data_IF_824998036376
#
_entry.id   IF_824998036376
#
_cell.length_a   1.000
_cell.length_b   1.000
_cell.length_c   1.000
_cell.angle_alpha   90.00
_cell.angle_beta   90.00
_cell.angle_gamma   90.00
#
_symmetry.space_group_name_H-M   'P 1'
#
loop_
_entity.id
_entity.type
_entity.pdbx_description
1 polymer ?
#
# COMPACT_ATOMS: atom_id res chain seq x y z
N UNK A 1 -21.66 -51.81 7.60
CA UNK A 1 -20.98 -50.65 6.94
C UNK A 1 -21.69 -49.13 7.64
N UNK A 2 -21.48 -48.44 8.77
CA UNK A 2 -21.87 -47.73 9.18
C UNK A 2 -21.75 -46.45 8.12
N UNK A 3 -22.85 -45.85 7.63
CA UNK A 3 -22.40 -44.97 6.60
C UNK A 3 -22.06 -43.75 7.62
N UNK A 4 -20.40 -43.33 7.44
CA UNK A 4 -20.00 -42.18 7.64
C UNK A 4 -20.64 -40.66 7.03
N UNK A 5 -21.18 -39.87 8.02
CA UNK A 5 -21.72 -38.46 7.79
C UNK A 5 -20.65 -37.96 7.09
N UNK A 6 -20.65 -37.40 5.53
CA UNK A 6 -19.56 -36.69 5.13
C UNK A 6 -19.71 -35.18 5.37
N UNK A 7 -19.38 -34.49 5.53
CA UNK A 7 -19.38 -33.28 5.83
C UNK A 7 -19.69 -32.23 4.91
N UNK A 8 -19.92 -31.21 4.26
CA UNK A 8 -20.29 -30.27 3.51
C UNK A 8 -19.15 -29.77 2.06
N UNK A 9 -17.88 -29.66 3.24
CA UNK A 9 -16.91 -29.81 2.37
C UNK A 9 -16.52 -31.06 1.94
N UNK A 10 -16.52 -32.34 2.24
CA UNK A 10 -15.94 -33.42 1.96
C UNK A 10 -16.86 -34.12 0.71
N UNK A 11 -18.14 -33.15 1.16
CA UNK A 11 -19.01 -33.75 -0.63
C UNK A 11 -18.45 -32.99 -1.96
N UNK A 12 -18.20 -31.28 -1.38
CA UNK A 12 -17.50 -30.74 -2.50
C UNK A 12 -16.35 -31.26 -2.94
N UNK A 13 -15.34 -31.45 -2.34
CA UNK A 13 -14.16 -31.84 -2.98
C UNK A 13 -14.29 -33.24 -3.36
N UNK A 14 -14.92 -34.06 -3.48
CA UNK A 14 -15.42 -35.44 -4.09
C UNK A 14 -16.40 -35.53 -4.96
N UNK A 15 -16.98 -34.72 -5.07
CA UNK A 15 -18.01 -34.50 -6.36
C UNK A 15 -19.59 -33.54 -6.07
N UNK A 16 -18.12 -31.97 -6.55
CA UNK A 16 -19.23 -30.90 -6.71
C UNK A 16 -20.36 -30.90 -7.30
N UNK A 17 -20.84 -31.26 -8.09
CA UNK A 17 -22.18 -31.69 -9.02
C UNK A 17 -22.90 -32.39 -8.18
N UNK A 18 -22.46 -33.54 -7.71
CA UNK A 18 -23.31 -34.54 -6.53
C UNK A 18 -23.68 -33.69 -5.60
N UNK A 19 -23.11 -32.82 -5.12
CA UNK A 19 -23.05 -32.04 -3.74
C UNK A 19 -23.95 -30.49 -3.71
N UNK A 20 -23.83 -30.20 -4.84
CA UNK A 20 -25.10 -29.21 -5.25
C UNK A 20 -26.39 -29.68 -5.89
N UNK A 21 -26.53 -31.03 -6.40
CA UNK A 21 -27.69 -31.78 -6.16
C UNK A 21 -28.60 -32.06 -5.01
N UNK A 22 -27.27 -32.99 -4.40
CA UNK A 22 -27.52 -33.68 -2.87
C UNK A 22 -28.16 -32.12 -1.61
N UNK A 23 -27.49 -31.42 -2.02
CA UNK A 23 -27.68 -30.04 -0.76
C UNK A 23 -28.46 -28.93 -1.06
N UNK A 24 -28.70 -28.70 -2.14
CA UNK A 24 -29.24 -27.49 -2.67
C UNK A 24 -30.38 -27.35 -3.79
N UNK A 25 -30.20 -29.20 -4.28
CA UNK A 25 -31.60 -29.39 -5.01
C UNK A 25 -31.28 -28.99 -6.79
N UNK A 26 -30.01 -28.61 -6.75
CA UNK A 26 -29.20 -28.12 -8.44
C UNK A 26 -29.09 -29.00 -8.96
N UNK A 27 -29.86 -28.95 -10.07
CA UNK A 27 -29.05 -30.14 -11.36
C UNK A 27 -28.42 -28.94 -12.54
N UNK A 28 -27.15 -29.55 -12.28
CA UNK A 28 -25.96 -28.92 -13.08
C UNK A 28 -26.03 -29.39 -14.51
N UNK A 29 -26.67 -28.45 -15.21
CA UNK A 29 -26.62 -29.04 -17.03
C UNK A 29 -25.59 -28.17 -17.29
N UNK A 30 -24.67 -29.70 -17.68
CA UNK A 30 -23.26 -29.53 -18.25
C UNK A 30 -23.15 -28.21 -19.73
N UNK A 31 -24.57 -28.16 -19.98
CA UNK A 31 -24.50 -27.36 -21.33
C UNK A 31 -24.95 -25.67 -20.99
N UNK A 32 -25.03 -25.40 -19.84
CA UNK A 32 -25.68 -24.27 -19.30
C UNK A 32 -24.56 -23.42 -19.52
N UNK A 33 -24.74 -22.41 -19.92
CA UNK A 33 -23.25 -21.23 -20.35
C UNK A 33 -22.31 -20.75 -19.26
N UNK A 34 -22.51 -21.08 -17.89
CA UNK A 34 -22.29 -21.16 -16.54
C UNK A 34 -21.31 -22.23 -16.30
N UNK A 35 -21.65 -23.69 -17.05
CA UNK A 35 -21.01 -24.64 -16.76
C UNK A 35 -19.84 -24.63 -18.37
N UNK A 36 -20.42 -24.35 -19.22
CA UNK A 36 -19.73 -23.71 -20.42
C UNK A 36 -18.01 -23.16 -19.81
N UNK A 37 -18.31 -22.06 -19.21
CA UNK A 37 -17.78 -20.81 -18.94
C UNK A 37 -16.70 -21.49 -17.57
N UNK A 38 -17.14 -21.92 -16.94
CA UNK A 38 -16.85 -22.98 -15.44
C UNK A 38 -15.33 -23.88 -16.30
N UNK A 39 -15.65 -24.68 -17.16
CA UNK A 39 -14.92 -25.47 -18.01
C UNK A 39 -13.79 -25.10 -18.88
N UNK A 40 -14.12 -24.17 -19.84
CA UNK A 40 -13.10 -23.30 -20.40
C UNK A 40 -12.08 -22.34 -19.53
N UNK A 41 -12.85 -21.92 -18.65
CA UNK A 41 -11.82 -21.44 -17.48
C UNK A 41 -10.95 -21.30 -16.79
N UNK A 42 -11.22 -22.88 -16.79
CA UNK A 42 -10.39 -24.05 -15.52
C UNK A 42 -9.44 -24.67 -16.49
N UNK A 43 -9.46 -24.70 -17.81
CA UNK A 43 -8.37 -25.39 -19.23
C UNK A 43 -7.90 -24.05 -19.40
N UNK A 44 -7.95 -22.83 -19.74
CA UNK A 44 -7.37 -22.07 -19.90
C UNK A 44 -6.51 -21.49 -18.59
N UNK A 45 -7.00 -21.62 -17.61
CA UNK A 45 -5.87 -21.89 -15.94
C UNK A 45 -5.21 -22.04 -16.01
N UNK A 46 -5.11 -23.97 -16.56
CA UNK A 46 -4.36 -25.03 -16.48
C UNK A 46 -3.09 -24.74 -17.54
N UNK A 47 -3.46 -24.09 -18.87
CA UNK A 47 -2.49 -23.69 -19.70
C UNK A 47 -1.98 -22.58 -19.52
N UNK A 48 -2.24 -21.36 -18.97
CA UNK A 48 -1.55 -20.07 -18.80
C UNK A 48 -0.86 -19.91 -17.16
N UNK A 49 -0.81 -20.56 -16.69
CA UNK A 49 -0.61 -20.88 -15.62
C UNK A 49 0.52 -21.56 -15.38
N UNK A 50 0.95 -22.53 -15.96
CA UNK A 50 1.63 -23.81 -16.00
C UNK A 50 1.18 -24.64 -14.42
N UNK A 51 1.74 -26.29 -14.80
CA UNK A 51 1.12 -26.83 -13.21
C UNK A 51 2.39 -26.37 -12.16
N UNK A 52 2.12 -25.42 -11.98
CA UNK A 52 3.05 -24.63 -10.78
C UNK A 52 2.47 -24.10 -9.63
N UNK A 53 0.92 -23.92 -9.73
CA UNK A 53 0.45 -23.39 -8.05
C UNK A 53 -0.72 -24.85 -7.31
N UNK A 54 0.08 -25.37 -6.85
CA UNK A 54 -0.45 -26.77 -6.23
C UNK A 54 -1.68 -26.63 -5.45
N UNK A 55 -2.38 -25.36 -5.09
CA UNK A 55 -4.08 -25.67 -4.93
C UNK A 55 -4.93 -24.88 -5.89
N UNK A 56 -4.54 -24.26 -7.39
CA UNK A 56 -5.01 -24.32 -8.08
C UNK A 56 -6.50 -25.07 -8.34
N UNK A 57 -6.92 -25.88 -7.99
CA UNK A 57 -7.97 -26.87 -7.67
C UNK A 57 -8.50 -26.28 -6.03
N UNK A 58 -8.70 -25.64 -5.76
CA UNK A 58 -9.11 -25.26 -4.71
C UNK A 58 -9.68 -23.69 -4.51
N UNK A 59 -9.04 -23.18 -5.86
CA UNK A 59 -9.86 -21.59 -5.93
C UNK A 59 -11.00 -21.53 -6.42
N UNK A 60 -12.28 -20.72 -5.91
CA UNK A 60 -13.46 -20.40 -6.54
C UNK A 60 -13.17 -19.77 -7.73
N UNK A 61 -14.08 -20.36 -8.94
CA UNK A 61 -14.35 -19.99 -9.88
C UNK A 61 -14.62 -18.53 -10.34
N UNK A 62 -14.00 -18.08 -10.79
CA UNK A 62 -13.95 -16.18 -10.84
C UNK A 62 -12.87 -15.47 -9.94
N UNK A 63 -12.06 -15.82 -9.27
CA UNK A 63 -10.88 -15.27 -8.98
C UNK A 63 -9.71 -15.01 -9.91
N UNK A 64 -9.85 -15.31 -10.71
CA UNK A 64 -8.24 -14.91 -11.39
C UNK A 64 -8.57 -13.45 -11.83
N UNK A 65 -7.60 -12.41 -11.83
CA UNK A 65 -7.80 -11.39 -12.36
C UNK A 65 -8.08 -11.08 -13.73
N UNK A 66 -8.54 -10.25 -14.37
CA UNK A 66 -9.08 -10.50 -15.94
C UNK A 66 -7.83 -9.79 -16.53
N UNK A 67 -6.68 -9.28 -16.27
CA UNK A 67 -5.39 -9.10 -16.63
C UNK A 67 -4.81 -10.18 -16.75
N UNK A 68 -4.76 -11.13 -16.13
CA UNK A 68 -3.96 -12.64 -16.93
C UNK A 68 -4.64 -13.40 -17.86
N UNK A 69 -5.44 -12.50 -18.47
CA UNK A 69 -6.39 -13.61 -19.33
C UNK A 69 -5.77 -12.76 -20.78
N UNK A 70 -5.21 -11.78 -20.73
CA UNK A 70 -5.51 -11.21 -21.76
C UNK A 70 -4.00 -10.68 -22.58
N UNK A 71 -2.83 -11.61 -22.06
CA UNK A 71 -1.64 -11.46 -23.27
C UNK A 71 -0.98 -12.97 -22.89
N UNK A 72 -0.03 -13.44 -23.28
CA UNK A 72 1.12 -14.29 -23.73
C UNK A 72 1.99 -13.72 -23.12
N UNK A 73 2.27 -12.80 -22.64
CA UNK A 73 3.52 -12.30 -22.35
C UNK A 73 3.46 -11.67 -21.34
N UNK A 74 4.52 -12.03 -19.57
CA UNK A 74 4.24 -11.59 -18.70
C UNK A 74 4.16 -9.79 -18.78
N UNK A 75 3.53 -9.66 -17.82
CA UNK A 75 3.55 -7.81 -18.39
C UNK A 75 4.85 -7.19 -17.56
N UNK A 76 6.36 -6.45 -18.28
CA UNK A 76 7.19 -6.09 -17.24
C UNK A 76 6.83 -4.44 -16.88
N UNK A 77 7.03 -4.75 -15.87
CA UNK A 77 7.27 -2.67 -15.25
C UNK A 77 8.47 -2.57 -15.52
N UNK A 78 8.74 -1.79 -15.91
CA UNK A 78 10.07 -1.71 -16.44
C UNK A 78 10.62 -0.80 -15.20
N UNK A 79 12.27 -1.07 -14.76
CA UNK A 79 12.42 -0.95 -13.50
C UNK A 79 12.05 -0.89 -12.29
N UNK A 80 11.22 -2.29 -12.10
CA UNK A 80 10.62 -2.83 -11.27
C UNK A 80 10.81 -4.13 -11.11
N UNK A 81 11.22 -5.25 -10.12
CA UNK A 81 11.42 -6.43 -10.10
C UNK A 81 10.92 -6.67 -8.99
N UNK A 82 9.80 -8.11 -9.14
CA UNK A 82 9.46 -9.00 -8.41
C UNK A 82 8.37 -8.73 -7.64
N UNK A 83 8.26 -7.45 -7.98
CA UNK A 83 6.85 -6.96 -7.88
C UNK A 83 5.60 -7.75 -8.24
N UNK A 84 3.84 -7.61 -7.50
CA UNK A 84 3.07 -8.48 -8.11
C UNK A 84 1.96 -7.43 -8.21
N UNK A 85 1.66 -7.28 -9.80
CA UNK A 85 0.64 -6.74 -10.26
C UNK A 85 -0.61 -6.91 -10.32
N UNK A 86 -1.18 -5.68 -9.87
CA UNK A 86 -2.97 -5.66 -9.36
C UNK A 86 -3.75 -5.57 -10.07
N UNK A 87 -3.34 -4.29 -10.95
CA UNK A 87 -3.80 -3.91 -12.50
C UNK A 87 -2.65 -3.26 -13.40
N UNK A 88 -3.31 -3.33 -14.41
CA UNK A 88 -2.52 -2.69 -15.42
C UNK A 88 -2.66 -1.86 -15.89
N UNK A 89 -4.04 -0.74 -15.57
CA UNK A 89 -4.52 0.33 -15.94
C UNK A 89 -5.61 1.26 -14.95
N UNK A 90 -5.20 2.05 -14.34
CA UNK A 90 -3.74 2.48 -14.20
C UNK A 90 -2.96 1.43 -13.73
N UNK A 91 -1.55 0.88 -13.89
CA UNK A 91 -0.74 0.39 -12.70
C UNK A 91 -0.51 0.50 -11.57
N UNK A 92 -0.76 -0.28 -10.82
CA UNK A 92 -0.66 -0.79 -9.62
C UNK A 92 0.15 -1.82 -9.07
N UNK A 93 1.52 -2.46 -8.95
CA UNK A 93 1.79 -3.55 -8.19
C UNK A 93 2.03 -2.92 -6.57
N UNK A 94 2.59 -3.97 -5.93
CA UNK A 94 3.12 -4.28 -4.52
C UNK A 94 4.28 -5.06 -4.65
N UNK A 95 5.06 -4.69 -3.23
CA UNK A 95 6.41 -5.36 -3.21
C UNK A 95 5.91 -6.41 -2.23
N UNK A 96 6.97 -7.87 -2.20
CA UNK A 96 6.34 -8.72 -1.75
C UNK A 96 7.20 -8.54 -0.58
N UNK A 97 6.94 -8.90 0.89
CA UNK A 97 7.70 -8.83 2.39
C UNK A 97 8.90 -8.94 2.09
N UNK A 98 9.68 -10.22 1.52
CA UNK A 98 11.04 -10.63 1.60
C UNK A 98 11.83 -9.73 0.48
N UNK A 99 11.29 -8.86 -0.35
CA UNK A 99 11.74 -8.16 -1.00
C UNK A 99 12.26 -6.26 -0.45
N UNK A 100 11.53 -6.24 1.08
CA UNK A 100 11.41 -5.00 1.68
C UNK A 100 12.28 -5.05 2.68
N UNK A 101 13.76 -6.19 3.19
CA UNK A 101 14.29 -6.19 4.00
C UNK A 101 15.11 -5.37 4.35
N UNK A 102 15.71 -4.53 3.13
CA UNK A 102 16.53 -3.63 3.03
C UNK A 102 16.33 -2.39 4.09
N UNK A 103 17.27 -1.92 4.85
CA UNK A 103 17.17 -0.67 5.45
C UNK A 103 16.37 0.70 4.98
N UNK A 104 16.88 0.72 3.60
CA UNK A 104 16.40 1.76 2.38
C UNK A 104 16.32 1.23 1.32
N UNK A 105 14.57 1.20 0.81
CA UNK A 105 13.89 0.96 0.21
C UNK A 105 14.61 0.56 -1.63
N UNK A 106 15.22 -0.13 -2.47
CA UNK A 106 15.61 -0.23 -3.34
C UNK A 106 14.37 0.22 -4.17
N UNK A 107 14.99 1.27 -5.43
CA UNK A 107 14.06 1.78 -6.21
C UNK A 107 13.38 0.79 -6.91
N UNK A 108 14.19 -0.19 -7.65
CA UNK A 108 13.25 -1.24 -8.05
C UNK A 108 12.03 -2.04 -7.09
N UNK A 109 12.19 -1.98 -5.95
CA UNK A 109 11.05 -2.58 -4.57
C UNK A 109 10.29 -1.66 -4.22
N UNK A 110 10.43 -0.07 -4.90
CA UNK A 110 9.21 0.42 -4.10
C UNK A 110 7.95 0.29 -5.05
N UNK A 111 6.84 0.02 -4.17
CA UNK A 111 5.49 -0.22 -4.61
C UNK A 111 5.20 0.83 -5.57
N UNK A 112 4.39 0.35 -6.69
CA UNK A 112 4.15 1.44 -7.05
C UNK A 112 1.84 1.51 -7.32
N UNK A 113 1.43 2.68 -7.19
CA UNK A 113 0.36 3.48 -6.74
C UNK A 113 -0.33 4.61 -7.34
N UNK A 114 -0.93 4.23 -8.59
CA UNK A 114 -1.49 5.28 -9.81
C UNK A 114 -2.82 5.30 -9.76
N UNK A 115 -2.94 6.80 -9.42
CA UNK A 115 -4.09 7.18 -9.66
C UNK A 115 -4.87 7.68 -11.27
N UNK A 116 -4.17 7.63 -11.69
CA UNK A 116 -4.36 8.37 -13.61
C UNK A 116 -2.95 7.07 -13.85
N UNK A 117 -3.39 7.44 -15.56
CA UNK A 117 -2.20 7.67 -16.38
C UNK A 117 -0.93 8.25 -15.98
N UNK A 118 0.26 7.81 -15.88
CA UNK A 118 1.14 8.46 -16.03
C UNK A 118 1.39 9.28 -17.23
N UNK A 119 1.92 10.54 -17.06
CA UNK A 119 2.43 11.42 -18.09
C UNK A 119 3.97 10.83 -18.77
N UNK A 120 3.79 11.04 -20.63
CA UNK A 120 5.38 10.63 -20.86
C UNK A 120 6.06 11.53 -20.42
N UNK A 121 7.26 10.82 -19.61
CA UNK A 121 8.20 11.57 -19.20
C UNK A 121 9.27 11.09 -20.11
N UNK A 122 9.41 10.05 -21.13
CA UNK A 122 10.92 10.16 -22.06
C UNK A 122 11.50 10.79 -22.77
N UNK A 123 12.77 11.60 -22.64
CA UNK A 123 13.11 12.14 -23.27
C UNK A 123 12.64 13.98 -22.89
N UNK A 124 12.51 14.03 -21.64
CA UNK A 124 12.37 15.99 -21.24
C UNK A 124 13.69 15.67 -20.93
N UNK A 125 13.78 17.67 -20.61
CA UNK A 125 14.83 17.84 -20.08
C UNK A 125 14.14 18.07 -18.51
N UNK A 126 14.58 17.37 -17.41
CA UNK A 126 13.86 17.68 -16.21
C UNK A 126 14.23 18.92 -15.38
N UNK A 127 15.55 19.17 -15.48
CA UNK A 127 15.45 20.90 -15.37
C UNK A 127 14.72 21.97 -15.59
N UNK A 128 13.87 22.05 -16.53
CA UNK A 128 13.05 22.74 -17.41
C UNK A 128 11.93 22.59 -16.67
N UNK A 129 11.11 21.15 -15.99
CA UNK A 129 10.08 21.12 -15.81
C UNK A 129 9.84 22.00 -14.87
N UNK A 130 8.56 22.67 -14.72
CA UNK A 130 7.65 23.81 -14.06
C UNK A 130 6.96 23.55 -13.18
N UNK A 131 7.10 24.02 -11.58
CA UNK A 131 5.96 23.91 -10.51
C UNK A 131 5.28 25.08 -10.51
N UNK A 132 4.45 25.09 -10.65
CA UNK A 132 3.42 26.52 -10.22
C UNK A 132 3.60 26.71 -8.52
N UNK A 133 3.07 27.35 -8.19
CA UNK A 133 2.76 28.21 -6.43
C UNK A 133 1.22 29.00 -6.77
N UNK A 134 0.13 28.78 -6.52
CA UNK A 134 -1.13 29.42 -6.42
C UNK A 134 -1.91 29.50 -5.16
N UNK A 135 -3.11 29.99 -5.53
CA UNK A 135 -4.36 29.26 -4.43
C UNK A 135 -4.82 31.05 -3.96
N UNK A 136 -5.64 30.81 -3.00
CA UNK A 136 -6.14 32.22 -2.32
C UNK A 136 -4.96 32.59 -1.23
N UNK A 137 -4.20 31.72 -0.56
CA UNK A 137 -3.28 31.96 0.32
C UNK A 137 -2.36 32.13 0.12
N UNK A 138 -1.75 32.47 -1.14
CA UNK A 138 -0.81 33.03 -1.59
C UNK A 138 -0.09 34.54 -2.03
N UNK A 139 0.76 34.73 -0.85
CA UNK A 139 1.26 35.94 -1.28
C UNK A 139 1.47 36.71 -2.67
N UNK A 140 2.21 35.89 -3.48
CA UNK A 140 2.34 35.45 -4.64
C UNK A 140 2.07 34.55 -5.70
N UNK A 141 1.76 34.42 -6.66
CA UNK A 141 1.56 33.34 -7.68
C UNK A 141 2.96 33.32 -8.00
N UNK A 142 3.87 32.46 -8.59
CA UNK A 142 4.85 31.89 -8.94
C UNK A 142 5.02 30.51 -9.78
N UNK A 143 5.93 30.90 -10.72
CA UNK A 143 6.27 29.31 -11.30
C UNK A 143 7.95 28.88 -11.36
N UNK A 144 8.09 28.46 -10.83
CA UNK A 144 9.33 27.92 -10.48
C UNK A 144 10.49 26.63 -11.33
N UNK A 145 11.32 26.30 -12.37
CA UNK A 145 11.37 25.44 -12.62
C UNK A 145 12.52 24.62 -11.69
N UNK A 146 12.92 23.43 -11.89
CA UNK A 146 13.52 22.34 -11.10
C UNK A 146 14.98 22.66 -10.83
N UNK A 147 15.39 23.37 -12.25
CA UNK A 147 16.94 24.17 -11.85
C UNK A 147 17.10 25.62 -11.14
N UNK A 148 15.69 26.51 -11.05
CA UNK A 148 15.51 27.59 -10.20
C UNK A 148 15.65 27.01 -8.65
N UNK A 149 14.48 25.83 -8.62
CA UNK A 149 14.06 25.31 -7.13
C UNK A 149 16.02 24.83 -6.62
N UNK A 150 16.58 23.87 -7.46
CA UNK A 150 17.64 23.53 -7.26
C UNK A 150 19.06 24.75 -6.78
N UNK A 151 18.57 25.77 -7.39
CA UNK A 151 19.72 26.74 -7.54
C UNK A 151 19.57 27.62 -5.82
N UNK A 152 18.21 27.92 -6.35
CA UNK A 152 17.90 29.05 -4.83
C UNK A 152 17.62 28.35 -3.48
N UNK A 153 17.10 27.09 -3.12
CA UNK A 153 16.74 26.21 -1.63
C UNK A 153 18.03 25.51 -1.36
N UNK A 154 18.06 25.36 -0.77
CA UNK A 154 19.28 24.51 0.36
C UNK A 154 18.63 22.73 0.27
N UNK A 155 19.25 22.00 -0.12
CA UNK A 155 19.24 20.55 -0.21
C UNK A 155 19.03 19.76 0.69
N UNK A 156 18.40 18.83 1.02
CA UNK A 156 18.18 18.04 1.96
C UNK A 156 18.08 16.29 1.45
N UNK A 157 18.49 15.42 2.36
CA UNK A 157 18.26 13.96 1.69
C UNK A 157 17.50 13.14 3.20
N UNK A 158 16.54 13.02 3.02
CA UNK A 158 15.60 12.18 4.02
C UNK A 158 14.88 10.85 3.74
N UNK A 159 15.24 10.16 4.44
CA UNK A 159 14.78 8.64 4.12
C UNK A 159 13.20 8.75 4.80
N UNK A 160 12.51 8.58 4.17
CA UNK A 160 10.92 9.10 3.99
C UNK A 160 10.17 7.27 3.78
N UNK A 161 9.42 6.90 4.64
CA UNK A 161 8.33 5.57 4.82
C UNK A 161 6.97 6.90 3.81
N UNK A 162 6.54 5.80 2.76
CA UNK A 162 5.42 6.09 2.29
C UNK A 162 4.61 4.92 2.29
N UNK A 163 3.44 4.44 2.84
CA UNK A 163 2.31 3.62 2.85
C UNK A 163 0.73 3.82 2.12
N UNK A 164 0.56 2.73 1.05
CA UNK A 164 -0.96 3.16 0.63
C UNK A 164 -1.90 3.78 1.82
N UNK A 165 -2.63 3.83 1.87
CA UNK A 165 -3.77 4.10 3.21
C UNK A 165 -4.87 2.47 2.42
N UNK A 166 -4.40 2.18 2.00
CA UNK A 166 -4.99 0.67 1.18
C UNK A 166 -4.12 -0.69 1.82
N UNK A 167 -3.31 -0.14 2.11
CA UNK A 167 -2.21 -1.25 2.12
C UNK A 167 -3.04 -2.48 3.29
N UNK A 168 -2.88 -3.94 2.95
CA UNK A 168 -3.64 -4.55 4.32
C UNK A 168 -5.55 -4.63 3.30
N UNK A 169 -6.03 -4.36 2.24
CA UNK A 169 -7.18 -3.97 2.34
C UNK A 169 -7.68 -5.39 1.66
N UNK A 170 -7.02 -6.34 1.33
CA UNK A 170 -7.26 -8.01 1.31
C UNK A 170 -8.08 -8.63 1.95
N UNK A 171 -7.39 -8.00 3.46
CA UNK A 171 -8.16 -8.45 4.41
C UNK A 171 -9.68 -8.26 4.91
N UNK A 172 -10.11 -7.44 4.58
CA UNK A 172 -11.68 -7.25 4.91
C UNK A 172 -12.52 -7.89 4.13
N UNK A 173 -13.28 -8.27 4.96
CA UNK A 173 -14.83 -9.36 5.17
C UNK A 173 -15.99 -8.76 5.95
N UNK A 174 -16.58 -8.38 4.61
CA UNK A 174 -16.90 -8.49 3.31
C UNK A 174 -15.81 -7.61 2.47
N UNK A 175 -15.11 -7.81 1.45
CA UNK A 175 -14.22 -6.95 0.49
C UNK A 175 -14.93 -5.59 0.66
N UNK A 176 -13.33 -4.82 0.76
CA UNK A 176 -13.77 -3.45 0.50
C UNK A 176 -13.85 -3.19 -1.02
N UNK A 177 -14.08 -1.95 -1.23
CA UNK A 177 -13.56 -1.57 -2.71
C UNK A 177 -12.29 -1.24 -2.93
N UNK A 178 -12.20 -1.55 -4.26
CA UNK A 178 -10.41 -0.70 -4.64
C UNK A 178 -9.56 -2.14 -4.79
N UNK A 179 -7.98 -1.48 -5.06
CA UNK A 179 -7.03 -2.50 -5.07
C UNK A 179 -7.04 -3.65 -4.18
N UNK A 180 -6.77 -4.88 -4.28
CA UNK A 180 -6.98 -5.69 -3.28
C UNK A 180 -5.29 -5.80 -2.74
N UNK A 181 -4.63 -5.01 -1.88
CA UNK A 181 -3.53 -4.94 -1.64
C UNK A 181 -3.40 -5.78 -0.31
N UNK A 182 -2.16 -6.63 -0.38
CA UNK A 182 -2.15 -7.41 1.00
C UNK A 182 -1.23 -6.64 1.45
N UNK A 183 0.31 -6.54 1.91
CA UNK A 183 0.90 -5.87 3.14
C UNK A 183 2.08 -5.24 2.06
N UNK A 184 2.57 -5.30 0.89
CA UNK A 184 3.34 -5.02 0.57
C UNK A 184 3.47 -2.98 -0.17
N UNK A 185 2.52 -2.58 -0.10
CA UNK A 185 2.07 -1.19 -0.26
C UNK A 185 2.60 -0.52 0.11
N UNK A 186 3.94 -0.31 0.48
CA UNK A 186 4.81 0.27 1.53
C UNK A 186 6.39 0.06 1.07
N UNK A 187 6.99 1.15 0.99
CA UNK A 187 8.77 1.29 1.54
C UNK A 187 9.26 2.64 1.66
N UNK A 188 10.15 2.57 1.93
CA UNK A 188 10.99 3.96 2.89
C UNK A 188 12.40 3.85 2.36
N UNK A 189 12.60 4.63 1.11
CA UNK A 189 13.64 5.08 0.13
C UNK A 189 14.45 6.62 1.06
N UNK A 190 15.20 6.65 0.11
CA UNK A 190 15.92 8.19 0.63
C UNK A 190 15.08 9.02 -0.34
N UNK A 191 14.87 10.33 -0.30
CA UNK A 191 13.60 11.30 -0.78
C UNK A 191 15.10 12.67 -0.98
N UNK A 192 15.52 13.23 -1.89
CA UNK A 192 16.44 14.25 -2.31
C UNK A 192 15.51 15.47 -2.94
N UNK A 193 15.73 16.80 -2.13
CA UNK A 193 14.87 18.02 -2.55
C UNK A 193 15.04 19.12 -1.69
N UNK A 194 14.04 20.19 -1.80
CA UNK A 194 14.00 20.94 -1.13
C UNK A 194 12.69 20.95 -0.22
N UNK A 195 12.98 21.37 1.32
CA UNK A 195 11.74 21.59 2.05
C UNK A 195 11.07 22.44 1.80
N UNK A 196 9.27 22.06 1.35
CA UNK A 196 8.40 22.95 1.28
C UNK A 196 8.21 23.99 1.96
N UNK A 197 8.43 23.84 3.25
CA UNK A 197 8.27 25.61 4.13
C UNK A 197 8.98 26.28 3.58
N UNK A 198 10.31 26.03 3.03
CA UNK A 198 11.41 26.79 2.66
C UNK A 198 11.12 27.78 1.44
N UNK A 199 10.34 27.10 0.49
CA UNK A 199 10.18 27.52 -1.28
C UNK A 199 8.36 28.07 -0.08
N UNK A 200 7.48 27.22 0.60
CA UNK A 200 6.23 28.30 0.78
C UNK A 200 6.36 29.64 1.64
N UNK A 201 7.59 30.21 2.32
CA UNK A 201 8.04 31.01 2.94
C UNK A 201 8.40 31.98 2.08
N UNK A 202 9.40 31.53 0.89
CA UNK A 202 9.96 32.36 -0.32
C UNK A 202 8.58 33.25 -1.51
N UNK A 203 7.64 31.92 -1.74
CA UNK A 203 6.79 32.05 -1.99
C UNK A 203 5.90 33.52 -1.51
N UNK A 204 5.47 33.18 -0.27
CA UNK A 204 4.73 33.95 1.07
C UNK A 204 3.21 33.36 1.16
N UNK A 205 3.26 32.76 2.74
CA UNK A 205 1.70 32.19 2.74
C UNK A 205 1.24 33.32 3.50
N UNK A 206 0.02 33.60 3.59
CA UNK A 206 -0.71 34.25 4.14
C UNK A 206 -1.08 34.09 5.74
N UNK A 207 -1.59 34.63 6.76
CA UNK A 207 -2.56 34.06 7.29
C UNK A 207 -3.44 33.52 7.91
N UNK A 208 -4.27 33.74 6.68
CA UNK A 208 -5.49 32.87 6.35
C UNK A 208 -4.97 31.56 5.90
N UNK A 209 -4.16 31.04 5.72
CA UNK A 209 -3.85 29.81 5.25
C UNK A 209 -4.17 28.68 6.20
N UNK A 210 -5.08 27.65 5.18
CA UNK A 210 -5.27 26.14 6.18
C UNK A 210 -5.50 25.01 5.77
N UNK A 211 -4.81 25.10 4.26
CA UNK A 211 -4.42 23.94 3.45
C UNK A 211 -3.51 23.73 2.54
N UNK A 212 -2.47 22.81 2.32
CA UNK A 212 -1.50 22.76 1.18
C UNK A 212 -2.14 21.67 0.78
N UNK A 213 -2.19 21.60 -0.80
CA UNK A 213 -2.40 20.95 -1.85
C UNK A 213 -1.74 20.91 -3.28
N UNK A 214 -1.87 20.00 -3.60
CA UNK A 214 -1.01 19.68 -5.39
C UNK A 214 -1.96 19.28 -6.33
N UNK A 215 -1.23 19.66 -7.36
CA UNK A 215 -1.82 18.38 -8.77
C UNK A 215 -0.52 17.96 -9.16
N UNK A 216 -0.82 17.09 -10.23
CA UNK A 216 0.18 16.15 -11.23
C UNK A 216 -0.11 16.33 -12.33
N UNK A 217 0.66 15.90 -13.31
CA UNK A 217 0.69 15.85 -14.76
C UNK A 217 -0.34 14.61 -15.14
N UNK A 218 -0.86 13.54 -14.38
CA UNK A 218 -1.31 12.42 -14.72
C UNK A 218 -2.35 12.76 -15.21
N UNK A 219 -2.93 11.77 -16.22
CA UNK A 219 -4.02 12.08 -17.32
C UNK A 219 -5.47 10.68 -16.39
N UNK A 220 -6.75 11.61 -16.42
CA UNK A 220 -7.17 10.38 -16.06
C UNK A 220 -7.38 9.49 -16.82
N UNK A 221 -8.04 7.85 -15.66
CA UNK A 221 -8.10 6.49 -16.73
C UNK A 221 -9.14 7.05 -17.80
N UNK A 222 -10.14 8.04 -17.84
CA UNK A 222 -10.76 7.75 -19.22
C UNK A 222 -10.13 8.78 -20.39
N UNK A 223 -8.67 9.01 -19.97
CA UNK A 223 -8.45 9.99 -21.52
C UNK A 223 -8.40 11.13 -21.39
N UNK A 224 -9.87 12.01 -20.47
CA UNK A 224 -10.61 13.19 -20.50
C UNK A 224 -9.47 13.96 -19.78
N UNK A 225 -8.77 14.53 -20.55
CA UNK A 225 -7.85 16.30 -20.00
C UNK A 225 -8.54 17.35 -19.09
N UNK A 226 -9.76 17.08 -19.57
CA UNK A 226 -10.36 17.71 -18.06
C UNK A 226 -10.60 17.28 -16.78
N UNK A 227 -10.33 16.19 -16.71
CA UNK A 227 -10.67 15.08 -15.50
C UNK A 227 -8.87 15.39 -14.62
N UNK A 228 -8.97 15.95 -13.11
CA UNK A 228 -7.93 15.39 -12.71
C UNK A 228 -7.74 14.12 -12.34
N UNK A 229 -7.28 13.43 -11.72
CA UNK A 229 -7.30 11.33 -11.13
C UNK A 229 -7.49 12.09 -9.77
N UNK A 230 -6.42 12.58 -9.43
CA UNK A 230 -6.60 13.19 -8.05
C UNK A 230 -5.69 14.62 -7.67
N UNK A 231 -6.44 15.00 -6.66
CA UNK A 231 -5.50 16.32 -5.87
C UNK A 231 -5.85 16.37 -4.37
N UNK A 232 -4.78 15.88 -3.99
CA UNK A 232 -5.07 16.09 -2.33
C UNK A 232 -4.04 16.91 -1.73
N UNK A 233 -3.78 17.14 -0.50
CA UNK A 233 -2.93 18.10 0.08
C UNK A 233 -3.24 17.40 2.01
N UNK A 234 -2.57 18.26 2.54
CA UNK A 234 -2.78 18.36 4.25
C UNK A 234 -2.41 19.46 5.16
N UNK A 235 -3.33 19.44 5.81
CA UNK A 235 -3.29 21.25 6.59
C UNK A 235 -1.43 21.93 6.41
N UNK A 236 -2.09 22.97 6.51
CA UNK A 236 -0.60 24.01 6.45
C UNK A 236 0.41 23.41 8.03
N UNK A 237 0.26 22.85 9.18
CA UNK A 237 1.35 23.09 9.66
C UNK A 237 2.10 21.60 9.58
N UNK A 238 1.18 20.65 8.89
CA UNK A 238 2.31 19.35 7.94
C UNK A 238 2.70 19.82 7.37
N UNK A 239 2.13 20.59 6.26
CA UNK A 239 2.80 20.89 5.37
C UNK A 239 4.43 22.43 5.33
N UNK A 240 4.29 22.10 6.56
CA UNK A 240 5.34 23.02 6.90
C UNK A 240 6.45 22.42 7.61
N UNK A 241 6.61 20.91 7.80
CA UNK A 241 6.84 19.93 8.77
C UNK A 241 8.77 20.14 8.06
N UNK A 242 9.55 19.96 8.49
CA UNK A 242 11.15 19.85 8.17
C UNK A 242 11.27 18.29 7.17
N UNK A 243 10.45 17.62 7.48
CA UNK A 243 10.74 16.45 6.05
C UNK A 243 9.53 16.54 5.29
N UNK A 244 8.93 17.37 4.90
CA UNK A 244 7.56 17.64 3.77
C UNK A 244 8.43 18.08 2.82
N UNK A 245 8.76 17.29 1.62
CA UNK A 245 9.79 17.60 0.33
C UNK A 245 8.95 17.92 -0.51
N UNK A 246 9.46 18.88 -1.73
CA UNK A 246 9.65 18.93 -3.01
C UNK A 246 10.91 18.17 -3.62
N UNK A 247 10.37 16.60 -3.96
CA UNK A 247 11.35 15.47 -4.60
C UNK A 247 11.90 15.96 -5.77
N UNK A 248 13.44 15.43 -6.12
CA UNK A 248 13.27 15.58 -7.31
C UNK A 248 14.27 14.04 -7.56
N UNK A 249 14.82 13.51 -6.36
CA UNK A 249 15.57 12.30 -6.61
C UNK A 249 15.31 11.69 -5.26
N UNK A 250 15.15 9.81 -6.19
CA UNK A 250 15.42 8.79 -4.66
C UNK A 250 16.54 7.91 -4.78
N UNK A 251 17.15 7.41 -3.76
CA UNK A 251 18.37 6.80 -3.39
C UNK A 251 19.66 7.34 -4.35
N UNK A 252 19.41 8.81 -4.28
CA UNK A 252 20.73 9.46 -4.64
C UNK A 252 20.72 9.24 -6.39
N UNK A 253 19.51 8.98 -7.37
CA UNK A 253 18.84 8.74 -8.30
C UNK A 253 17.85 9.76 -8.83
N UNK A 254 17.42 9.66 -10.19
CA UNK A 254 16.55 10.40 -10.48
C UNK A 254 14.99 9.24 -9.81
N UNK A 255 13.67 10.02 -9.73
CA UNK A 255 12.88 9.27 -9.39
C UNK A 255 12.58 8.34 -10.57
N UNK A 256 12.43 7.21 -10.25
CA UNK A 256 11.17 6.20 -11.40
C UNK A 256 10.74 6.51 -11.99
N UNK A 257 9.99 6.77 -13.38
CA UNK A 257 8.91 7.32 -13.78
C UNK A 257 7.94 7.07 -13.06
N UNK A 258 7.61 5.67 -12.51
CA UNK A 258 6.35 5.25 -12.20
C UNK A 258 6.43 5.72 -10.60
N UNK A 259 6.92 6.26 -10.11
CA UNK A 259 7.40 6.76 -8.54
C UNK A 259 7.13 8.68 -8.84
N UNK A 260 7.35 9.17 -9.54
CA UNK A 260 7.20 10.34 -10.05
C UNK A 260 8.06 11.33 -10.81
N UNK A 261 8.98 10.82 -11.42
CA UNK A 261 9.90 11.76 -12.43
C UNK A 261 9.25 12.19 -13.18
N UNK A 262 9.47 14.01 -13.20
CA UNK A 262 10.98 14.38 -12.84
C UNK A 262 10.74 15.34 -11.38
N UNK A 263 9.29 15.39 -10.66
CA UNK A 263 9.15 15.80 -9.49
C UNK A 263 8.05 15.38 -8.87
N UNK A 264 8.08 15.30 -7.32
CA UNK A 264 6.99 14.60 -6.43
C UNK A 264 7.26 15.44 -5.04
N UNK A 265 5.80 15.32 -4.76
CA UNK A 265 5.51 16.30 -3.32
C UNK A 265 5.67 14.79 -2.82
N UNK A 266 6.47 14.94 -1.50
CA UNK A 266 6.59 13.73 -0.27
C UNK A 266 6.14 14.56 0.70
N UNK A 267 5.08 13.63 1.55
CA UNK A 267 4.99 14.00 3.00
C UNK A 267 4.28 12.61 3.78
N UNK A 268 5.61 12.48 4.61
CA UNK A 268 5.47 11.21 5.03
C UNK A 268 4.64 11.12 6.64
N UNK A 269 4.61 9.71 7.08
CA UNK A 269 3.43 9.33 8.18
C UNK A 269 2.15 9.75 7.61
N UNK A 270 1.49 10.01 6.32
CA UNK A 270 0.60 10.26 6.30
C UNK A 270 0.76 9.41 5.59
N UNK A 271 -0.98 8.75 4.26
CA UNK A 271 -0.96 7.97 3.61
C UNK A 271 -0.54 8.41 1.72
N UNK A 272 -0.01 7.54 1.65
CA UNK A 272 0.83 7.85 0.37
C UNK A 272 0.02 8.42 -0.94
N UNK A 273 -0.92 8.85 -0.51
CA UNK A 273 -1.76 9.72 -1.55
C UNK A 273 -1.77 11.06 -1.43
N UNK A 274 -1.33 11.92 -0.56
CA UNK A 274 -0.98 12.96 0.21
C UNK A 274 0.31 13.13 -1.07
N UNK A 275 1.44 12.28 -1.15
CA UNK A 275 2.73 12.27 -1.93
C UNK A 275 2.71 12.73 -3.63
N UNK A 276 2.14 13.42 -3.63
CA UNK A 276 1.47 14.03 -5.49
C UNK A 276 2.74 13.21 -5.98
N UNK A 277 2.91 12.92 -6.87
CA UNK A 277 3.46 12.21 -8.23
C UNK A 277 3.60 13.28 -9.72
N UNK A 278 4.34 13.57 -10.14
CA UNK A 278 4.66 14.00 -11.19
C UNK A 278 3.96 15.90 -11.29
N UNK A 279 4.76 16.41 -10.10
CA UNK A 279 4.41 17.56 -9.58
C UNK A 279 4.10 18.70 -10.41
N UNK A 280 3.24 19.65 -10.60
CA UNK A 280 3.04 20.48 -11.68
C UNK A 280 2.57 21.67 -11.26
N UNK A 281 1.73 21.50 -10.05
CA UNK A 281 1.12 23.19 -8.94
C UNK A 281 1.13 22.49 -7.34
N UNK A 282 1.33 23.47 -6.67
CA UNK A 282 1.04 23.95 -5.35
C UNK A 282 -0.10 24.70 -5.39
N UNK A 283 -0.82 24.83 -4.33
CA UNK A 283 -2.03 25.50 -3.88
C UNK A 283 -2.25 25.53 -2.43
N UNK A 284 -2.38 26.87 -1.86
CA UNK A 284 -2.47 27.42 -0.60
C UNK A 284 -3.73 27.84 -0.53
N UNK A 285 -4.63 26.66 0.72
CA UNK A 285 -5.73 27.65 0.04
C UNK A 285 -6.40 27.96 1.65
N UNK A 286 -7.10 28.75 2.06
CA UNK A 286 -7.81 29.53 3.09
C UNK A 286 -8.95 28.58 3.65
N UNK A 287 -9.30 27.31 2.96
CA UNK A 287 -10.02 26.58 3.08
C UNK A 287 -9.26 24.46 3.21
N UNK A 288 -9.96 24.14 3.87
CA UNK A 288 -9.76 22.53 3.35
C UNK A 288 -9.69 22.12 1.63
N UNK A 289 -8.88 21.71 1.29
CA UNK A 289 -8.77 21.55 -0.34
C UNK A 289 -10.06 20.26 -0.22
N UNK A 290 -10.67 20.82 -1.51
CA UNK A 290 -11.50 20.61 -2.01
C UNK A 290 -11.74 19.70 -3.42
N UNK A 291 -10.23 19.76 -4.30
CA UNK A 291 -9.85 18.82 -4.98
C UNK A 291 -10.34 17.36 -5.25
N UNK A 292 -9.84 16.71 -6.48
CA UNK A 292 -10.85 15.38 -6.88
C UNK A 292 -10.00 14.38 -5.70
N UNK A 293 -10.97 13.44 -5.16
CA UNK A 293 -10.36 12.42 -4.02
C UNK A 293 -9.98 13.47 -2.33
N UNK A 294 -10.35 14.86 -2.49
CA UNK A 294 -10.68 15.10 -1.00
C UNK A 294 -12.09 15.36 -0.35
N UNK A 295 -12.93 15.30 -1.51
CA UNK A 295 -14.40 14.97 -0.70
C UNK A 295 -14.98 13.50 -1.40
N UNK A 296 -16.30 13.33 -1.25
CA UNK A 296 -17.42 11.21 -0.66
C UNK A 296 -16.06 11.03 0.03
N UNK A 297 -16.66 9.80 -0.27
CA UNK A 297 -15.59 8.02 0.18
C UNK A 297 -14.42 8.10 -0.04
N UNK A 298 -13.49 8.82 -0.94
CA UNK A 298 -12.10 8.34 -1.21
C UNK A 298 -11.60 8.97 -0.42
N UNK A 299 -10.06 8.33 0.28
CA UNK A 299 -9.54 8.25 1.35
C UNK A 299 -9.84 8.86 2.19
N UNK A 300 -10.89 8.64 2.91
CA UNK A 300 -11.81 8.75 4.08
C UNK A 300 -11.89 7.40 4.64
N UNK A 301 -12.51 7.36 5.67
CA UNK A 301 -12.87 6.31 7.03
C UNK A 301 -14.32 6.66 7.86
N UNK A 302 -15.24 6.05 8.32
CA UNK A 302 -15.89 6.42 8.88
C UNK A 302 -15.78 7.16 10.22
N UNK A 303 -16.21 8.38 9.82
CA UNK A 303 -15.78 8.95 11.88
C UNK A 303 -16.33 8.49 13.22
N UNK A 304 -17.38 7.43 13.00
CA UNK A 304 -17.17 6.35 14.09
C UNK A 304 -17.11 4.86 13.63
N UNK A 305 -17.15 3.41 14.78
CA UNK A 305 -17.00 2.40 14.05
C UNK A 305 -18.50 1.69 13.55
N UNK A 306 -18.65 0.89 12.36
CA UNK A 306 -19.52 0.88 12.15
C UNK A 306 -19.61 -0.74 11.72
N UNK A 307 -20.54 -1.48 11.46
CA UNK A 307 -20.96 -2.62 11.06
C UNK A 307 -20.43 -3.35 9.72
N UNK A 308 -19.68 -4.28 9.97
CA UNK A 308 -19.07 -4.53 7.91
C UNK A 308 -20.56 -4.83 7.30
N UNK A 309 -20.21 -4.36 5.38
CA UNK A 309 -21.18 -4.20 4.77
C UNK A 309 -22.23 -2.17 5.04
N UNK A 310 -22.32 -1.63 5.56
CA UNK A 310 -22.75 -0.58 5.74
C UNK A 310 -22.17 0.28 5.02
N UNK A 311 -23.49 0.95 4.77
CA UNK A 311 -23.35 2.21 3.57
C UNK A 311 -23.39 3.40 4.66
N UNK A 312 -22.28 4.22 4.40
CA UNK A 312 -21.84 5.40 4.99
C UNK A 312 -22.24 6.80 4.42
N UNK A 313 -22.98 7.81 4.70
CA UNK A 313 -23.13 9.09 4.33
C UNK A 313 -21.91 10.02 4.27
N UNK A 314 -21.51 10.57 3.57
CA UNK A 314 -19.95 11.37 2.90
C UNK A 314 -19.94 12.78 4.02
N UNK A 315 -20.96 12.96 4.78
CA UNK A 315 -20.70 13.89 5.51
C UNK A 315 -20.42 12.76 6.92
N UNK A 316 -20.70 11.69 7.09
CA UNK A 316 -19.91 11.09 8.36
C UNK A 316 -19.04 10.25 8.03
N UNK A 317 -17.88 10.98 7.22
CA UNK A 317 -16.46 10.44 6.69
C UNK A 317 -15.62 10.93 7.28
N UNK A 318 -14.85 10.76 7.91
CA UNK A 318 -13.36 11.45 8.43
C UNK A 318 -12.44 11.65 7.19
N UNK A 319 -11.50 12.91 7.13
CA UNK A 319 -10.44 12.65 6.45
C UNK A 319 -9.09 11.39 7.03
N UNK A 320 -8.64 10.71 6.09
CA UNK A 320 -7.39 10.10 6.86
C UNK A 320 -6.10 11.08 6.77
N UNK A 321 -5.51 11.20 8.34
CA UNK A 321 -4.79 12.02 8.45
C UNK A 321 -3.09 10.93 8.75
N UNK A 322 -2.84 10.60 10.15
CA UNK A 322 -1.39 10.26 10.38
C UNK A 322 -2.20 8.95 10.04
N UNK A 323 -0.63 8.13 9.95
CA UNK A 323 -1.09 6.56 9.47
C UNK A 323 -1.17 5.63 11.16
N UNK A 324 -1.76 4.43 10.91
CA UNK A 324 -1.47 3.74 12.70
C UNK A 324 0.24 3.17 12.53
N UNK A 325 0.33 2.49 13.73
CA UNK A 325 1.55 2.09 13.92
C UNK A 325 1.45 1.03 13.12
N UNK A 326 2.10 0.17 12.74
CA UNK A 326 2.28 -1.05 11.81
C UNK A 326 4.16 -1.52 11.88
N UNK A 327 4.58 -2.84 11.98
CA UNK A 327 5.24 -3.89 11.88
C UNK A 327 4.68 -4.94 10.36
N UNK A 328 6.36 -5.49 10.18
CA UNK A 328 6.42 -5.95 8.88
C UNK A 328 7.09 -7.03 9.24
N UNK A 329 7.34 -8.03 8.76
CA UNK A 329 8.39 -9.03 9.06
C UNK A 329 8.64 -9.53 7.74
N UNK A 330 9.99 -9.05 7.10
CA UNK A 330 10.77 -9.03 6.25
C UNK A 330 11.59 -10.54 5.55
N UNK A 331 12.13 -11.10 6.95
CA UNK A 331 12.93 -12.14 6.97
C UNK A 331 12.42 -12.88 7.89
N UNK A 332 12.31 -14.48 8.10
CA UNK A 332 12.79 -15.38 6.68
C UNK A 332 11.24 -15.00 5.79
N UNK A 333 11.19 -15.31 4.62
CA UNK A 333 10.48 -15.45 4.14
C UNK A 333 8.96 -16.06 4.54
N UNK A 334 7.71 -15.80 4.25
CA UNK A 334 7.00 -17.03 4.75
C UNK A 334 6.48 -18.15 4.04
N UNK A 335 6.74 -19.37 5.35
CA UNK A 335 6.45 -20.80 4.10
C UNK A 335 7.57 -21.22 3.80
N UNK A 336 8.79 -20.30 4.59
CA UNK A 336 10.24 -21.48 5.30
C UNK A 336 9.90 -22.57 6.11
N UNK A 337 10.85 -23.31 5.87
CA UNK A 337 10.96 -24.53 6.29
C UNK A 337 12.16 -24.29 7.32
N UNK A 338 12.05 -24.81 8.89
CA UNK A 338 13.00 -25.06 9.38
C UNK A 338 13.45 -25.64 10.81
N UNK A 339 14.94 -26.40 10.61
CA UNK A 339 15.22 -27.81 11.53
C UNK A 339 15.08 -27.18 13.15
N UNK A 340 14.28 -27.96 13.24
CA UNK A 340 13.90 -28.23 14.81
C UNK A 340 14.81 -28.13 16.50
N UNK A 341 15.17 -27.12 16.68
CA UNK A 341 16.20 -27.21 18.30
C UNK A 341 17.18 -26.37 17.51
N UNK A 342 16.70 -25.40 16.30
CA UNK A 342 17.62 -24.27 16.54
C UNK A 342 16.75 -22.93 16.48
N UNK A 343 17.05 -22.07 16.36
CA UNK A 343 17.13 -20.79 16.83
C UNK A 343 16.81 -20.02 15.19
N UNK A 344 15.38 -19.83 15.08
CA UNK A 344 15.20 -18.55 13.68
C UNK A 344 15.07 -17.32 13.76
N UNK A 345 16.09 -16.70 13.55
CA UNK A 345 16.04 -15.46 13.19
C UNK A 345 15.09 -15.01 12.47
N UNK A 346 14.95 -13.33 13.03
CA UNK A 346 13.61 -12.66 12.30
C UNK A 346 14.45 -10.98 11.78
N UNK A 347 13.73 -10.59 11.25
CA UNK A 347 13.86 -9.59 10.80
C UNK A 347 12.61 -8.60 9.94
N UNK A 348 12.60 -7.36 10.40
CA UNK A 348 11.04 -6.50 9.73
C UNK A 348 11.74 -4.97 9.85
N UNK A 349 10.17 -4.49 9.82
CA UNK A 349 10.51 -2.94 9.98
C UNK A 349 9.41 -2.50 10.60
N UNK A 350 9.01 -1.45 11.16
CA UNK A 350 8.29 -0.98 12.36
C UNK A 350 8.05 0.59 11.92
N UNK A 351 6.50 1.28 11.74
CA UNK A 351 6.70 2.77 11.71
C UNK A 351 5.41 3.01 12.14
N UNK A 352 4.87 4.25 12.89
CA UNK A 352 3.80 5.19 13.00
C UNK A 352 3.43 5.96 12.79
N UNK A 353 3.56 6.17 11.23
CA UNK A 353 3.00 7.91 10.96
C UNK A 353 3.40 9.14 11.78
N UNK A 354 3.00 9.95 12.16
CA UNK A 354 3.06 10.77 12.85
C UNK A 354 3.71 10.56 14.28
N UNK A 355 3.78 9.86 14.94
CA UNK A 355 4.50 8.86 16.23
C UNK A 355 5.74 8.01 15.67
N UNK A 356 6.52 7.65 17.02
CA UNK A 356 7.05 6.60 16.88
C UNK A 356 7.21 5.47 17.36
N UNK A 357 7.86 4.54 16.64
CA UNK A 357 7.13 2.96 17.43
C UNK A 357 8.51 3.30 18.71
N UNK A 358 7.39 2.74 19.66
CA UNK A 358 8.20 2.64 20.85
C UNK A 358 8.50 1.17 21.37
N UNK A 359 8.52 0.24 20.49
CA UNK A 359 8.41 -1.57 21.14
C UNK A 359 8.20 -2.20 19.62
N UNK A 360 8.74 -3.28 19.50
CA UNK A 360 8.19 -4.20 18.39
C UNK A 360 8.53 -5.85 19.51
N UNK A 361 7.47 -6.53 19.22
CA UNK A 361 6.83 -7.75 20.08
C UNK A 361 6.57 -8.68 18.67
N UNK A 362 7.38 -10.23 19.32
CA UNK A 362 6.74 -11.19 18.24
C UNK A 362 6.04 -12.45 19.35
N UNK A 363 5.23 -12.68 18.61
CA UNK A 363 4.37 -14.68 19.22
C UNK A 363 4.65 -15.15 18.25
N UNK A 364 4.72 -16.70 18.65
CA UNK A 364 4.83 -18.12 17.96
C UNK A 364 3.75 -18.96 18.67
N UNK A 365 2.99 -18.35 19.08
CA UNK A 365 1.58 -18.78 20.01
C UNK A 365 0.62 -18.10 19.91
N UNK A 366 0.22 -17.73 18.60
CA UNK A 366 -0.91 -17.05 18.11
C UNK A 366 -1.38 -16.10 19.25
N UNK A 367 0.25 -15.55 19.93
CA UNK A 367 -0.56 -13.94 20.83
C UNK A 367 -0.79 -14.29 22.05
N UNK A 368 -0.81 -15.57 22.57
CA UNK A 368 -0.82 -16.68 24.06
C UNK A 368 0.66 -15.91 24.72
N UNK A 369 1.59 -15.67 24.01
CA UNK A 369 2.58 -15.24 24.61
C UNK A 369 3.60 -14.23 23.81
N UNK A 370 4.07 -13.17 23.85
CA UNK A 370 4.74 -12.24 23.17
C UNK A 370 6.53 -11.77 23.99
N UNK A 371 7.77 -12.38 22.56
CA UNK A 371 8.54 -11.78 22.83
C UNK A 371 9.70 -10.37 22.22
N UNK A 372 9.82 -9.58 23.01
CA UNK A 372 10.46 -8.15 22.89
C UNK A 372 11.83 -8.55 21.78
N UNK A 373 11.04 -7.50 20.86
CA UNK A 373 12.56 -7.93 19.77
C UNK A 373 13.57 -6.36 20.04
N UNK A 374 14.65 -6.55 19.68
CA UNK A 374 15.62 -5.42 19.29
C UNK A 374 15.20 -4.55 18.04
N UNK A 375 14.79 -3.09 18.75
CA UNK A 375 14.63 -2.20 17.65
C UNK A 375 16.44 -1.46 17.14
N UNK A 376 16.51 -0.53 16.38
CA UNK A 376 17.05 0.45 16.10
C UNK A 376 16.29 1.30 16.04
N UNK A 377 17.43 2.58 16.20
CA UNK A 377 16.78 4.17 16.18
C UNK A 377 16.38 4.31 14.92
N UNK A 378 15.86 4.81 14.34
CA UNK A 378 14.96 5.65 13.09
C UNK A 378 16.44 6.18 12.41
N UNK A 379 16.31 6.45 11.24
CA UNK A 379 17.86 7.52 10.47
C UNK A 379 17.24 9.01 10.91
N UNK A 380 15.80 8.97 10.71
CA UNK A 380 15.22 10.28 10.85
C UNK A 380 13.74 10.30 11.01
N UNK A 381 12.91 11.38 11.66
CA UNK A 381 11.82 11.28 11.67
C UNK A 381 10.80 10.76 10.47
N UNK A 382 9.94 10.09 10.55
CA UNK A 382 9.38 9.17 9.36
C UNK A 382 10.04 8.54 8.42
N UNK A 383 11.38 8.06 8.76
CA UNK A 383 12.13 6.48 8.54
C UNK A 383 11.22 4.96 9.44
N UNK A 384 11.08 4.35 8.51
CA UNK A 384 10.58 3.03 9.30
C UNK A 384 12.10 2.42 9.97
N UNK A 385 12.01 1.90 11.65
CA UNK A 385 12.68 1.43 12.54
C UNK A 385 13.07 -0.10 12.27
N UNK A 386 14.40 -0.14 12.27
CA UNK A 386 14.86 -2.04 11.74
C UNK A 386 14.54 -2.07 13.26
N UNK A 387 14.29 -4.12 12.74
CA UNK A 387 13.66 -4.32 13.96
C UNK A 387 14.40 -6.00 13.76
N UNK A 388 14.88 -6.72 14.80
CA UNK A 388 15.29 -8.17 14.74
C UNK A 388 15.53 -8.45 16.16
N UNK A 389 14.86 -9.94 16.16
CA UNK A 389 14.80 -11.06 17.12
C UNK A 389 15.10 -12.50 16.54
N UNK A 390 15.26 -13.44 17.59
CA UNK A 390 15.18 -14.99 17.24
C UNK A 390 13.98 -15.75 18.17
N UNK A 391 13.77 -16.59 17.43
CA UNK A 391 12.48 -17.33 18.13
C UNK A 391 12.89 -18.80 18.39
N UNK A 392 12.29 -19.90 19.10
CA UNK A 392 12.74 -21.04 19.13
C UNK A 392 11.35 -21.84 19.16
N UNK A 393 10.83 -22.96 18.66
CA UNK A 393 9.76 -23.51 18.59
C UNK A 393 9.88 -25.33 19.08
N UNK A 394 9.30 -25.37 20.46
CA UNK A 394 9.10 -26.07 21.32
C UNK A 394 8.53 -27.62 20.36
N UNK A 395 8.63 -28.37 19.23
CA UNK A 395 8.40 -29.03 18.61
C UNK A 395 8.53 -29.07 16.90
N UNK A 396 8.56 -30.00 16.17
CA UNK A 396 7.80 -30.03 15.16
C UNK A 396 6.73 -29.80 14.61
N UNK A 397 6.35 -28.94 13.76
CA UNK A 397 5.24 -28.43 12.93
C UNK A 397 4.85 -27.42 12.18
N UNK A 398 3.97 -27.02 12.10
CA UNK A 398 3.58 -25.84 11.67
C UNK A 398 3.15 -24.45 12.77
N UNK A 399 3.78 -23.62 12.46
CA UNK A 399 3.81 -22.54 13.37
C UNK A 399 3.37 -20.93 12.55
N UNK A 400 2.58 -20.16 13.07
CA UNK A 400 2.39 -18.73 12.79
C UNK A 400 3.47 -18.00 13.45
N UNK A 401 4.27 -16.80 13.00
CA UNK A 401 5.09 -16.02 13.60
C UNK A 401 4.53 -14.63 13.54
N UNK A 402 4.23 -13.74 14.15
CA UNK A 402 3.27 -12.65 14.46
C UNK A 402 4.31 -11.30 14.63
N UNK A 403 4.03 -10.28 14.05
CA UNK A 403 5.16 -9.09 14.78
C UNK A 403 3.78 -8.23 15.04
N UNK A 404 4.04 -7.54 16.59
CA UNK A 404 2.64 -6.25 17.11
C UNK A 404 3.92 -5.38 16.96
N UNK A 405 3.99 -4.18 16.77
CA UNK A 405 4.52 -2.75 16.90
C UNK A 405 3.55 -2.29 18.04
N UNK A 406 4.19 -1.23 18.90
CA UNK A 406 3.54 -0.38 19.80
C UNK A 406 4.49 1.31 19.40
N UNK A 407 3.13 2.11 19.51
CA UNK A 407 3.53 3.52 18.97
C UNK A 407 3.95 4.28 21.08
N UNK A 408 4.49 5.42 20.45
CA UNK A 408 4.68 6.29 21.67
C UNK A 408 3.70 6.85 22.09
N UNK A 409 2.28 6.68 21.98
CA UNK A 409 0.47 7.02 22.19
C UNK A 409 0.54 5.85 23.31
N UNK A 410 1.18 4.61 23.19
CA UNK A 410 1.05 2.88 24.07
C UNK A 410 -0.11 2.20 23.32
N UNK A 411 -0.53 2.75 22.64
CA UNK A 411 -1.40 2.14 21.09
C UNK A 411 -0.77 0.70 20.71
N UNK A 412 -0.92 -0.25 20.59
CA UNK A 412 -0.18 -1.24 19.56
C UNK A 412 -1.11 -1.62 18.59
N UNK A 413 -1.17 -2.75 17.81
CA UNK A 413 -1.09 -3.05 16.77
C UNK A 413 -2.08 -4.40 16.91
N UNK A 414 -3.50 -4.54 16.53
CA UNK A 414 -4.85 -5.59 16.59
C UNK A 414 -4.14 -6.69 16.23
N UNK A 415 -4.31 -8.18 16.82
CA UNK A 415 -4.02 -8.93 16.07
C UNK A 415 -4.85 -9.47 14.77
N UNK A 416 -5.89 -8.97 14.76
CA UNK A 416 -6.68 -9.08 13.37
C UNK A 416 -7.18 -7.46 13.18
N UNK A 417 -8.00 -7.40 11.88
CA UNK A 417 -8.58 -6.47 10.95
C UNK A 417 -9.68 -5.40 12.18
N UNK A 418 -9.19 -4.33 12.91
CA UNK A 418 -9.25 -3.56 13.83
C UNK A 418 -11.08 -3.02 13.79
N UNK A 419 -11.44 -3.35 12.12
CA UNK A 419 -12.76 -2.67 11.97
C UNK A 419 -13.06 -2.78 10.18
N UNK A 420 -14.37 -2.42 10.24
CA UNK A 420 -14.30 -3.00 8.57
C UNK A 420 -14.94 -1.17 8.26
N UNK A 421 -14.15 -1.08 6.88
CA UNK A 421 -14.73 0.39 6.22
C UNK A 421 -14.93 0.03 4.85
N UNK A 422 -16.12 1.18 4.31
CA UNK A 422 -16.22 0.52 2.67
C UNK A 422 -14.92 0.71 2.17
N UNK A 423 -13.98 1.42 1.85
CA UNK A 423 -13.10 1.85 1.56
C UNK A 423 -11.41 0.83 2.01
N UNK A 424 -11.61 -0.08 2.60
CA UNK A 424 -10.78 -1.16 3.25
C UNK A 424 -9.38 -0.43 3.48
N UNK A 425 -9.23 0.96 4.51
CA UNK A 425 -8.12 1.63 4.51
C UNK A 425 -7.95 1.66 5.87
N UNK A 426 -6.75 2.02 6.38
CA UNK A 426 -6.04 1.73 7.94
C UNK A 426 -5.67 0.64 8.70
N UNK A 427 -5.91 -0.53 7.93
CA UNK A 427 -5.41 -1.55 8.11
C UNK A 427 -4.25 -2.03 8.68
N UNK A 428 -4.06 -2.43 10.45
CA UNK A 428 -2.88 -2.10 11.17
C UNK A 428 -2.89 -3.45 12.00
N UNK A 429 -3.38 -4.73 11.59
CA UNK A 429 -3.28 -5.91 11.85
C UNK A 429 -1.89 -6.43 11.73
N UNK A 430 -1.74 -7.05 12.97
CA UNK A 430 -0.20 -7.70 12.82
C UNK A 430 0.06 -8.65 11.88
N UNK A 431 1.32 -8.23 11.33
CA UNK A 431 1.68 -9.05 10.51
C UNK A 431 2.41 -10.34 10.99
N UNK A 432 1.95 -11.77 9.81
CA UNK A 432 2.54 -13.10 10.36
C UNK A 432 3.48 -13.14 8.83
N UNK A 433 3.99 -14.46 9.04
CA UNK A 433 4.62 -15.56 8.44
C UNK A 433 4.42 -17.13 8.84
N UNK A 434 3.93 -17.93 7.76
CA UNK A 434 4.28 -18.85 8.08
C UNK A 434 5.54 -20.08 8.16
N UNK A 435 6.03 -20.70 9.08
CA UNK A 435 6.78 -21.62 9.54
C UNK A 435 6.44 -22.84 9.52
N UNK A 436 6.98 -23.52 8.62
CA UNK A 436 7.35 -25.22 9.21
C UNK A 436 8.33 -25.84 9.70
N UNK A 437 8.37 -26.54 10.91
CA UNK A 437 9.11 -26.95 11.81
C UNK A 437 9.23 -28.47 10.99
N UNK A 438 10.46 -28.72 10.82
CA UNK A 438 10.28 -30.55 10.45
C UNK A 438 12.51 -30.51 11.25
#
# INVERSE_FOLDING_TARGET
>A
MKNKKRGIHELYITDPVAADDTLWGRKADPLTRRGFLTRSSLVAMSTAVGASIPFAHLMPGGLIPAALAQSDAPFELPGKEGLVILNDRPVNAETPAHLLDDKITPAKHLFVRNNGIPPTTTGIDADAWTLEFGGESVARELTLTIAELKKQFKHYTYQLQLECGGNGRSEFVPPASGNQWSIGAVGCPEWTGVRLKDVLEFVGIKDDAVYVAYYGADIHASGDANKVPISRGVPVEKALEDETLIAWAMNGEDIPPMNGYPLRFVCAGWPGSVSGKWLRKIVVRNQVHDGPKMTGTAYRVPCKPIAPGTTVPDDEMCIIESMPVKSLITFPKSGVEHANGKALSLRGHAWAGDLDVTDVHVSTDFGASWKKAAIEAPANRFAWQHWSGDVAFPQVGYYEIWARATDSAGRSQPMVLPGWNPKGYLNNACHRIAVQVV
#
